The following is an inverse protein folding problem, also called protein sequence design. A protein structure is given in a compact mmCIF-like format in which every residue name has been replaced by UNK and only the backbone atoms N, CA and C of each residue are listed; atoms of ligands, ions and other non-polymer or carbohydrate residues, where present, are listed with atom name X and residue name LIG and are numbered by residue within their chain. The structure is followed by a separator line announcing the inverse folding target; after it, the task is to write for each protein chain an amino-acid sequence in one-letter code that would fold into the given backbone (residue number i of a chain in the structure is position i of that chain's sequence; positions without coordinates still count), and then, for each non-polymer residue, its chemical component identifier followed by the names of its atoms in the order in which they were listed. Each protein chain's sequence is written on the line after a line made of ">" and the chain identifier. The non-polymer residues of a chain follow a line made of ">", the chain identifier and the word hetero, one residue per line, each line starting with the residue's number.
data_IF_145162919678
#
_entry.id   IF_145162919678
#
_cell.length_a   1.000
_cell.length_b   1.000
_cell.length_c   1.000
_cell.angle_alpha   90.00
_cell.angle_beta   90.00
_cell.angle_gamma   90.00
#
_symmetry.space_group_name_H-M   'P 1'
#
loop_
_entity.id
_entity.type
_entity.pdbx_description
1 polymer ?
#
# COMPACT_ATOMS: atom_id res chain seq x y z
N UNK A 1 -13.55 9.69 -17.47
CA UNK A 1 -15.32 9.55 -17.18
C UNK A 1 -15.52 10.13 -16.15
N UNK A 2 -15.20 10.26 -15.20
CA UNK A 2 -16.27 10.84 -13.96
C UNK A 2 -17.36 10.29 -13.83
N UNK A 3 -17.36 8.90 -13.70
CA UNK A 3 -18.54 8.04 -13.49
C UNK A 3 -18.48 7.51 -12.31
N UNK A 4 -19.29 6.73 -11.33
CA UNK A 4 -19.72 6.22 -9.69
C UNK A 4 -18.59 5.07 -10.05
N UNK A 5 -17.91 5.61 -9.33
CA UNK A 5 -16.59 3.81 -9.62
C UNK A 5 -16.18 3.68 -8.49
N UNK A 6 -15.56 1.98 -8.21
CA UNK A 6 -14.50 1.84 -7.13
C UNK A 6 -13.52 0.87 -7.97
N UNK A 7 -12.71 0.68 -6.73
CA UNK A 7 -11.37 -0.19 -7.22
C UNK A 7 -11.20 -1.09 -6.36
N UNK A 8 -10.99 -2.54 -6.98
CA UNK A 8 -10.98 -3.72 -6.34
C UNK A 8 -9.77 -4.13 -6.25
N UNK A 9 -8.75 -4.74 -5.68
CA UNK A 9 -7.63 -4.75 -5.53
C UNK A 9 -7.99 -6.34 -5.53
N UNK A 10 -7.23 -6.99 -6.03
CA UNK A 10 -7.04 -8.75 -6.37
C UNK A 10 -6.00 -9.45 -5.42
N UNK A 11 -5.55 -9.01 -4.32
CA UNK A 11 -4.58 -8.80 -3.49
C UNK A 11 -3.35 -9.96 -3.73
N UNK A 12 -2.68 -9.55 -2.72
CA UNK A 12 -1.32 -9.93 -2.53
C UNK A 12 -1.16 -11.86 -2.58
N UNK A 13 -0.18 -12.36 -3.20
CA UNK A 13 0.60 -13.82 -2.96
C UNK A 13 0.46 -14.05 -1.69
N UNK A 14 0.60 -14.99 -1.04
CA UNK A 14 1.00 -15.85 0.08
C UNK A 14 2.71 -15.76 -0.17
N UNK A 15 3.52 -15.62 1.12
CA UNK A 15 4.80 -16.10 1.02
C UNK A 15 5.45 -17.49 0.15
N UNK A 16 5.95 -17.64 -0.63
CA UNK A 16 6.59 -18.96 -0.62
C UNK A 16 7.16 -19.31 0.47
N UNK A 17 7.45 -20.24 1.27
CA UNK A 17 8.44 -21.48 1.93
C UNK A 17 9.26 -21.83 1.42
N UNK A 18 10.42 -22.28 2.08
CA UNK A 18 11.45 -23.58 1.86
C UNK A 18 12.75 -23.80 3.00
N UNK A 19 12.28 -24.79 3.63
CA UNK A 19 13.22 -24.91 4.97
C UNK A 19 12.52 -23.70 5.90
N UNK A 20 11.66 -23.37 6.63
CA UNK A 20 11.32 -22.26 7.04
C UNK A 20 11.62 -21.12 6.82
N UNK A 21 12.39 -20.77 5.87
CA UNK A 21 12.44 -19.21 4.86
C UNK A 21 11.59 -18.76 4.22
N UNK A 22 11.10 -17.52 4.17
CA UNK A 22 9.78 -17.05 3.77
C UNK A 22 10.25 -16.67 1.96
N UNK A 23 9.81 -16.90 1.07
CA UNK A 23 10.26 -16.88 -0.02
C UNK A 23 9.40 -16.15 -1.11
N UNK A 24 9.87 -15.29 -2.13
CA UNK A 24 8.94 -14.36 -3.16
C UNK A 24 9.59 -14.28 -4.36
N UNK A 25 8.96 -13.70 -5.11
CA UNK A 25 9.87 -13.65 -6.57
C UNK A 25 11.25 -13.08 -6.61
N UNK A 26 11.27 -12.18 -5.33
CA UNK A 26 12.61 -11.20 -5.46
C UNK A 26 14.03 -12.51 -5.19
N UNK A 27 13.46 -13.04 -4.10
CA UNK A 27 14.04 -14.41 -3.83
C UNK A 27 15.04 -15.28 -5.16
N UNK A 28 14.12 -15.60 -5.63
CA UNK A 28 14.58 -16.31 -6.93
C UNK A 28 15.50 -15.28 -7.98
N UNK A 29 15.12 -13.91 -8.28
CA UNK A 29 15.88 -12.87 -8.69
C UNK A 29 17.51 -13.01 -7.97
N UNK A 30 17.48 -12.93 -6.43
CA UNK A 30 18.93 -12.93 -5.97
C UNK A 30 19.19 -14.42 -6.14
N UNK A 31 18.87 -15.33 -5.93
CA UNK A 31 19.10 -16.83 -6.21
C UNK A 31 19.97 -17.28 -7.84
N UNK A 32 19.35 -16.53 -8.49
CA UNK A 32 20.01 -16.53 -10.15
C UNK A 32 21.73 -15.79 -10.23
N UNK A 33 21.49 -14.83 -9.01
CA UNK A 33 22.74 -13.15 -8.69
C UNK A 33 23.84 -14.86 -8.23
N UNK A 34 23.12 -15.60 -7.34
CA UNK A 34 24.33 -16.04 -6.45
C UNK A 34 24.31 -17.64 -6.85
N UNK A 35 23.75 -18.73 -7.76
CA UNK A 35 23.99 -19.40 -8.82
C UNK A 35 25.23 -19.17 -9.36
N UNK A 36 25.26 -17.18 -10.50
CA UNK A 36 26.24 -17.00 -11.03
C UNK A 36 27.32 -16.84 -10.73
N UNK A 37 27.08 -16.60 -9.42
CA UNK A 37 28.73 -16.28 -8.12
C UNK A 37 29.58 -17.58 -7.84
N UNK A 38 28.31 -19.25 -8.17
CA UNK A 38 28.97 -20.09 -7.47
C UNK A 38 28.57 -20.63 -5.43
N UNK A 39 27.11 -19.48 -5.45
CA UNK A 39 27.27 -19.46 -3.86
C UNK A 39 25.96 -20.56 -3.62
N UNK A 40 25.25 -20.97 -4.85
CA UNK A 40 24.10 -22.05 -4.94
C UNK A 40 24.64 -22.65 -6.47
N UNK A 41 24.25 -24.36 -6.06
CA UNK A 41 23.93 -24.82 -6.82
C UNK A 41 22.25 -25.10 -7.71
N UNK A 42 22.78 -25.70 -8.98
CA UNK A 42 21.58 -26.07 -10.02
C UNK A 42 20.01 -26.03 -9.20
N UNK A 43 20.31 -27.21 -8.54
CA UNK A 43 19.29 -27.44 -7.47
C UNK A 43 19.03 -27.11 -6.77
N UNK A 44 19.13 -26.13 -5.65
CA UNK A 44 19.16 -25.21 -4.78
C UNK A 44 18.44 -23.83 -5.33
N UNK A 45 18.94 -23.51 -6.75
CA UNK A 45 18.04 -22.65 -7.46
C UNK A 45 16.95 -23.23 -7.93
N UNK A 46 16.90 -24.67 -8.26
CA UNK A 46 15.53 -24.89 -8.55
C UNK A 46 14.75 -24.80 -7.72
N UNK A 47 14.72 -25.11 -6.44
CA UNK A 47 13.90 -25.65 -5.20
C UNK A 47 13.59 -24.34 -4.60
N UNK A 48 14.38 -22.97 -4.87
CA UNK A 48 13.90 -21.25 -4.46
C UNK A 48 12.77 -21.19 -5.88
N UNK A 49 13.37 -21.57 -6.95
CA UNK A 49 11.87 -21.47 -7.87
C UNK A 49 10.72 -22.03 -7.84
N UNK A 50 10.63 -22.94 -7.66
CA UNK A 50 9.36 -23.55 -7.47
C UNK A 50 8.83 -23.65 -6.38
N UNK A 51 9.14 -22.93 -5.28
CA UNK A 51 8.85 -22.53 -4.00
C UNK A 51 8.58 -21.33 -3.45
N UNK A 52 8.68 -20.63 -4.36
CA UNK A 52 8.99 -19.06 -3.97
C UNK A 52 7.94 -18.44 -4.39
N UNK A 53 6.58 -19.12 -5.31
CA UNK A 53 5.16 -18.28 -6.28
C UNK A 53 4.24 -19.99 -5.86
N UNK A 54 3.71 -19.50 -4.34
CA UNK A 54 2.75 -20.97 -3.97
C UNK A 54 1.50 -21.17 -4.35
N UNK A 55 0.96 -19.45 -5.27
CA UNK A 55 -0.15 -19.66 -5.68
C UNK A 55 -0.65 -18.40 -6.50
N UNK A 56 -1.99 -17.70 -6.65
CA UNK A 56 -2.03 -16.60 -7.21
C UNK A 56 -2.05 -15.42 -6.17
N UNK A 57 -1.78 -14.30 -6.92
CA UNK A 57 -1.75 -13.39 -6.41
C UNK A 57 -0.23 -12.12 -6.75
N UNK A 58 -0.86 -10.71 -6.46
CA UNK A 58 0.28 -10.38 -6.90
C UNK A 58 1.51 -9.91 -5.85
N UNK A 59 3.03 -8.96 -6.19
CA UNK A 59 3.89 -9.91 -5.30
C UNK A 59 3.84 -9.11 -3.52
N UNK A 60 4.46 -9.50 -3.24
CA UNK A 60 4.15 -9.86 -1.63
C UNK A 60 4.75 -8.85 -1.22
N UNK A 61 5.91 -8.64 -1.67
CA UNK A 61 6.62 -6.87 -0.89
C UNK A 61 5.54 -5.26 -1.19
N UNK A 62 6.42 -4.39 -0.90
CA UNK A 62 5.89 -3.05 -1.05
C UNK A 62 6.40 -2.77 -2.71
N UNK A 63 6.08 -3.20 -3.50
CA UNK A 63 6.13 -3.43 -4.67
C UNK A 63 5.27 -2.33 -5.48
N UNK A 64 5.03 -2.20 -6.69
CA UNK A 64 4.06 -0.80 -7.59
C UNK A 64 2.76 -1.70 -7.37
N UNK A 65 2.57 -3.01 -7.44
CA UNK A 65 1.37 -3.40 -6.70
C UNK A 65 0.50 -3.16 -5.44
N UNK A 66 1.57 -3.69 -4.56
CA UNK A 66 0.82 -3.25 -3.14
C UNK A 66 0.65 -1.84 -2.97
N UNK A 67 1.79 -1.00 -3.31
CA UNK A 67 2.38 0.55 -3.77
C UNK A 67 0.87 1.04 -4.05
N UNK A 68 0.02 0.89 -5.14
CA UNK A 68 -0.96 1.60 -6.14
C UNK A 68 -2.32 0.52 -5.16
N UNK A 69 -2.06 -0.10 -4.49
CA UNK A 69 -2.93 -1.01 -3.97
C UNK A 69 -3.38 -0.27 -2.34
N UNK A 70 -2.56 0.40 -1.91
CA UNK A 70 -2.69 1.07 -0.85
C UNK A 70 -2.87 2.61 -0.66
N UNK A 71 -2.50 2.89 -2.38
CA UNK A 71 -2.71 3.97 -3.05
C UNK A 71 -4.36 4.80 -2.86
N UNK A 72 -5.12 3.06 -3.60
CA UNK A 72 -6.31 2.96 -3.76
C UNK A 72 -7.41 3.34 -2.32
N UNK A 73 -6.84 2.89 -1.06
CA UNK A 73 -7.34 2.88 0.23
C UNK A 73 -7.20 4.39 0.95
N UNK A 74 -5.95 4.92 0.37
CA UNK A 74 -5.73 6.61 0.85
C UNK A 74 -6.48 7.43 0.22
N UNK A 75 -6.87 7.23 -1.26
CA UNK A 75 -7.45 8.29 -2.33
C UNK A 75 -9.23 7.88 -1.92
N UNK A 76 -9.45 7.01 -1.39
CA UNK A 76 -10.83 6.49 -0.26
C UNK A 76 -11.43 5.87 -1.87
N UNK A 77 -10.58 5.85 -2.84
CA UNK A 77 -11.39 4.50 -3.65
C UNK A 77 -11.46 3.05 -3.65
N UNK A 78 -11.37 2.49 -2.87
CA UNK A 78 -11.36 1.22 -2.44
C UNK A 78 -11.68 1.01 -0.86
N UNK A 79 -12.52 -0.25 -0.87
CA UNK A 79 -12.67 -0.52 0.58
C UNK A 79 -11.80 -0.53 1.11
N UNK A 80 -12.06 0.07 2.77
CA UNK A 80 -11.23 0.75 3.82
C UNK A 80 -10.90 -1.46 4.17
N UNK A 81 -9.30 -1.40 4.38
CA UNK A 81 -8.67 -3.24 4.73
C UNK A 81 -8.30 -3.75 3.66
N UNK A 82 -8.95 -3.11 2.49
CA UNK A 82 -9.50 -4.20 1.33
C UNK A 82 -7.64 -4.97 0.44
N UNK A 83 -7.21 -3.60 0.56
CA UNK A 83 -5.91 -3.15 -0.20
C UNK A 83 -4.66 -4.85 0.51
N UNK A 84 -4.71 -4.92 1.89
CA UNK A 84 -3.71 -6.09 2.38
C UNK A 84 -3.84 -7.38 2.25
N UNK A 85 -4.88 -7.28 2.10
CA UNK A 85 -5.69 -8.51 2.05
C UNK A 85 -5.09 -9.85 0.63
N UNK A 86 -4.73 -10.84 1.61
CA UNK A 86 -4.56 -11.66 0.30
C UNK A 86 -5.55 -12.64 -0.12
N UNK A 87 -4.93 -12.74 -1.97
CA UNK A 87 -5.89 -12.98 -3.03
C UNK A 87 -6.54 -14.26 -2.77
N UNK A 88 -5.74 -15.54 -1.78
CA UNK A 88 -6.69 -16.72 -1.84
C UNK A 88 -7.57 -16.40 -0.49
N UNK A 89 -7.82 -15.04 0.36
CA UNK A 89 -8.34 -15.27 1.69
C UNK A 89 -9.64 -14.96 0.99
N UNK A 90 -10.90 -15.78 2.15
CA UNK A 90 -12.22 -15.45 1.66
C UNK A 90 -12.70 -14.01 1.96
N UNK A 91 -12.08 -13.21 2.64
CA UNK A 91 -12.22 -11.70 2.91
C UNK A 91 -12.29 -11.17 1.32
N UNK A 92 -11.32 -11.44 0.40
CA UNK A 92 -11.43 -10.81 -1.02
C UNK A 92 -13.18 -10.97 -1.37
N UNK A 93 -13.83 -12.10 -0.90
CA UNK A 93 -15.02 -12.28 -1.52
C UNK A 93 -16.73 -10.97 -0.98
N UNK A 94 -15.72 -11.21 0.63
CA UNK A 94 -16.82 -10.10 0.99
C UNK A 94 -16.50 -8.53 0.69
N UNK A 95 -15.30 -8.10 0.65
CA UNK A 95 -14.56 -6.78 -0.04
C UNK A 95 -15.39 -6.82 -1.34
N UNK A 96 -15.11 -7.92 -2.45
CA UNK A 96 -15.70 -7.24 -3.50
C UNK A 96 -17.12 -6.71 -3.41
N UNK A 97 -17.64 -8.30 -2.65
CA UNK A 97 -19.69 -7.43 -2.88
C UNK A 97 -19.45 -6.40 -2.14
N UNK A 98 -18.92 -6.17 -0.98
CA UNK A 98 -18.85 -4.72 -0.57
C UNK A 98 -18.74 -3.78 -1.45
N UNK A 99 -17.70 -4.13 -2.01
CA UNK A 99 -17.40 -3.04 -3.45
C UNK A 99 -18.43 -2.55 -4.21
N UNK A 100 -19.26 -3.85 -4.62
CA UNK A 100 -20.57 -3.79 -5.59
C UNK A 100 -22.04 -3.14 -5.31
N UNK A 101 -22.06 -3.04 -3.57
CA UNK A 101 -22.73 -2.15 -2.67
C UNK A 101 -22.55 -0.77 -2.38
N UNK A 102 -21.01 -0.65 -2.68
CA UNK A 102 -20.40 0.60 -2.35
C UNK A 102 -20.66 1.64 -3.69
N UNK A 103 -20.62 1.25 -4.95
CA UNK A 103 -21.41 2.16 -6.37
C UNK A 103 -22.44 1.75 -6.60
N UNK A 104 -23.41 0.92 -5.30
CA UNK A 104 -24.69 1.53 -6.25
C UNK A 104 -24.95 2.44 -5.13
N UNK A 105 -24.22 2.73 -4.14
CA UNK A 105 -24.67 4.20 -3.38
C UNK A 105 -24.02 5.29 -4.11
N UNK A 106 -22.84 5.04 -4.10
CA UNK A 106 -22.27 6.17 -5.03
C UNK A 106 -23.28 6.62 -6.21
N UNK A 107 -23.73 5.67 -7.00
CA UNK A 107 -24.82 5.93 -8.21
C UNK A 107 -26.26 7.22 -7.46
N UNK A 108 -26.52 5.99 -6.40
CA UNK A 108 -27.74 6.85 -5.53
C UNK A 108 -27.58 8.39 -4.97
N UNK A 109 -25.81 8.98 -4.17
CA UNK A 109 -25.82 9.60 -4.22
C UNK A 109 -25.14 10.58 -5.18
N UNK A 110 -24.74 10.09 -6.57
CA UNK A 110 -24.09 10.65 -7.11
C UNK A 110 -22.78 11.34 -7.18
N UNK A 111 -22.24 10.52 -6.12
CA UNK A 111 -20.74 10.65 -5.65
C UNK A 111 -19.65 10.17 -6.64
N UNK A 112 -19.12 11.05 -7.07
CA UNK A 112 -17.91 10.69 -8.60
C UNK A 112 -16.51 10.46 -7.89
N UNK A 113 -16.07 10.29 -8.84
CA UNK A 113 -14.40 10.28 -8.80
C UNK A 113 -14.11 11.95 -8.55
N UNK A 114 -14.52 12.60 -9.22
CA UNK A 114 -14.48 14.03 -8.54
C UNK A 114 -14.45 14.65 -6.99
N UNK A 115 -15.40 14.00 -7.00
CA UNK A 115 -15.41 14.25 -4.98
C UNK A 115 -14.75 13.43 -4.36
N UNK A 116 -14.04 12.46 -4.48
CA UNK A 116 -13.24 11.96 -3.86
C UNK A 116 -11.35 12.16 -4.15
N UNK A 117 -11.29 12.21 -5.35
CA UNK A 117 -9.83 12.62 -5.68
C UNK A 117 -9.60 13.97 -5.71
N UNK A 118 -9.51 14.74 -4.50
CA UNK A 118 -8.92 15.98 -4.53
C UNK A 118 -7.59 15.94 -4.58
N UNK A 119 -6.94 17.30 -4.23
CA UNK A 119 -5.50 17.49 -3.72
C UNK A 119 -5.25 16.98 -2.88
N UNK A 120 -6.37 17.14 -1.64
CA UNK A 120 -5.82 16.39 -0.64
C UNK A 120 -5.87 14.83 -0.28
N UNK A 121 -6.82 14.24 -0.96
CA UNK A 121 -6.65 12.95 -1.20
C UNK A 121 -4.93 12.60 -1.61
N UNK A 122 -4.56 12.94 -3.28
CA UNK A 122 -3.47 12.79 -3.29
C UNK A 122 -2.00 13.58 -2.24
N UNK A 123 -2.69 14.08 -1.50
CA UNK A 123 -1.69 14.03 -0.49
C UNK A 123 -1.47 13.26 0.55
N UNK A 124 -2.97 12.53 1.15
CA UNK A 124 -3.00 11.54 2.15
C UNK A 124 -2.12 10.27 0.98
N UNK A 125 -2.59 9.66 -0.03
CA UNK A 125 -2.00 8.69 -0.74
C UNK A 125 -0.21 8.97 -0.76
N UNK A 126 0.22 10.10 -1.43
CA UNK A 126 2.14 10.04 -1.09
C UNK A 126 2.05 10.22 0.78
N UNK A 127 1.62 10.63 1.79
CA UNK A 127 2.42 10.42 2.94
C UNK A 127 1.56 8.99 3.43
N UNK A 128 0.84 8.62 2.50
CA UNK A 128 0.83 6.82 3.08
C UNK A 128 1.98 6.18 2.47
N UNK A 129 2.13 6.09 1.06
CA UNK A 129 3.32 5.13 0.50
C UNK A 129 4.39 5.68 1.14
N UNK A 130 4.45 6.65 1.68
CA UNK A 130 6.46 7.29 1.97
C UNK A 130 6.92 6.78 3.27
N UNK A 131 5.20 6.52 4.05
CA UNK A 131 5.32 6.36 5.62
C UNK A 131 5.84 4.37 5.44
N UNK A 132 4.99 3.83 4.21
CA UNK A 132 5.70 1.98 4.18
C UNK A 132 6.51 2.00 3.18
N UNK A 133 7.39 2.92 2.72
CA UNK A 133 8.47 2.68 1.92
C UNK A 133 7.82 2.23 0.78
N UNK A 134 7.10 2.87 -0.30
CA UNK A 134 6.14 1.92 -1.25
C UNK A 134 7.15 2.58 -2.48
N UNK A 135 6.99 2.11 -3.75
CA UNK A 135 7.58 2.05 -4.81
C UNK A 135 8.00 3.12 -5.56
N UNK A 136 8.92 3.56 -5.99
CA UNK A 136 9.29 4.87 -6.76
C UNK A 136 8.74 4.88 -7.79
N UNK A 137 7.87 4.10 -8.06
CA UNK A 137 6.92 4.27 -9.31
C UNK A 137 5.41 4.29 -9.23
N UNK A 138 5.02 5.46 -7.83
CA UNK A 138 4.35 6.33 -7.10
C UNK A 138 4.81 7.59 -8.09
N UNK A 139 5.90 8.16 -8.28
CA UNK A 139 6.49 9.26 -8.73
C UNK A 139 5.69 9.07 -10.28
N UNK A 140 5.69 8.14 -11.07
CA UNK A 140 4.83 8.09 -12.40
C UNK A 140 3.15 8.29 -12.17
N UNK A 141 2.93 6.87 -11.42
CA UNK A 141 1.56 6.74 -11.81
C UNK A 141 0.70 7.78 -10.81
N UNK A 142 0.71 8.30 -9.36
CA UNK A 142 0.10 9.74 -8.69
C UNK A 142 -0.01 11.11 -9.41
N UNK A 143 0.92 11.11 -9.96
CA UNK A 143 0.67 12.42 -11.07
C UNK A 143 -0.13 11.82 -12.39
N UNK A 144 0.57 10.54 -13.04
CA UNK A 144 -0.46 10.47 -14.24
C UNK A 144 -2.05 10.35 -13.77
N UNK A 145 -2.73 9.65 -12.61
CA UNK A 145 -3.97 9.42 -11.96
C UNK A 145 -4.44 11.26 -11.67
N UNK A 146 -3.87 12.06 -10.50
CA UNK A 146 -4.11 13.14 -10.87
C UNK A 146 -4.43 14.37 -12.10
N UNK A 147 -3.36 14.17 -13.15
CA UNK A 147 -4.09 14.37 -14.14
C UNK A 147 -5.15 14.46 -15.07
N UNK A 148 -5.05 13.21 -14.89
CA UNK A 148 -6.63 12.60 -15.14
C UNK A 148 -8.33 13.28 -14.78
N UNK A 149 -7.50 13.71 -13.77
CA UNK A 149 -9.05 14.12 -12.75
C UNK A 149 -8.47 16.17 -12.19
N UNK A 150 -7.80 16.39 -13.47
CA UNK A 150 -7.17 17.92 -13.67
C UNK A 150 -6.20 18.37 -12.13
N UNK A 151 -6.23 17.64 -11.43
CA UNK A 151 -5.48 18.08 -9.84
C UNK A 151 -4.17 17.96 -10.18
N UNK A 152 -2.80 19.00 -9.98
CA UNK A 152 -1.50 19.09 -10.50
C UNK A 152 -1.25 18.39 -8.92
N UNK A 153 -0.18 17.57 -9.25
CA UNK A 153 0.81 16.56 -8.69
C UNK A 153 2.39 16.99 -9.02
N UNK A 154 3.13 17.73 -8.16
CA UNK A 154 4.23 17.44 -9.19
C UNK A 154 5.57 16.86 -7.88
N UNK A 155 6.86 16.42 -8.59
CA UNK A 155 7.48 15.89 -7.60
C UNK A 155 7.77 16.40 -6.89
N UNK A 156 7.81 17.68 -7.04
CA UNK A 156 8.40 18.98 -5.78
C UNK A 156 7.09 18.19 -4.75
N UNK A 157 5.56 18.07 -4.45
CA UNK A 157 4.81 18.01 -4.06
C UNK A 157 4.71 16.59 -2.93
N UNK A 158 5.78 15.49 -4.01
CA UNK A 158 6.12 14.11 -3.62
C UNK A 158 7.24 14.24 -2.30
N UNK A 159 8.27 15.18 -3.18
CA UNK A 159 9.42 15.35 -2.39
C UNK A 159 9.28 16.14 -0.32
N UNK A 160 8.39 17.15 -0.78
CA UNK A 160 7.80 18.08 0.42
C UNK A 160 7.20 16.97 1.24
N UNK A 161 6.16 16.21 0.97
CA UNK A 161 5.56 15.56 1.78
C UNK A 161 6.38 14.19 2.59
N UNK A 162 7.12 13.58 1.31
CA UNK A 162 8.06 12.39 2.13
C UNK A 162 9.06 13.09 2.83
N UNK A 163 9.82 14.22 3.41
CA UNK A 163 10.46 14.72 3.97
C UNK A 163 9.68 15.25 5.50
N UNK A 164 8.65 15.67 5.14
CA UNK A 164 7.86 15.53 6.34
C UNK A 164 7.45 14.71 7.02
N UNK A 165 7.14 13.16 6.77
CA UNK A 165 6.43 11.81 6.91
C UNK A 165 7.35 10.96 7.86
N UNK A 166 7.52 10.94 8.86
CA UNK A 166 7.96 9.11 9.14
C UNK A 166 7.92 7.92 8.39
N UNK A 167 9.21 6.94 8.00
CA UNK A 167 8.65 5.83 7.62
C UNK A 167 8.22 4.63 9.01
N UNK A 168 7.55 4.19 8.60
CA UNK A 168 6.91 3.39 10.01
C UNK A 168 6.95 2.34 9.84
N UNK A 169 6.41 1.68 8.21
CA UNK A 169 6.10 0.46 8.21
C UNK A 169 7.84 -0.40 7.47
N UNK A 170 8.58 -1.69 8.26
CA UNK A 170 9.26 -2.19 7.90
C UNK A 170 9.01 -3.80 6.74
N UNK A 171 8.78 -3.19 5.49
CA UNK A 171 8.69 -3.52 4.76
C UNK A 171 9.25 -3.77 3.31
N UNK A 172 9.35 -5.25 2.98
CA UNK A 172 9.81 -5.22 1.80
C UNK A 172 10.33 -4.84 0.76
N UNK A 173 10.95 -4.45 -0.13
CA UNK A 173 12.17 -4.27 -0.55
C UNK A 173 13.00 -4.38 0.43
N UNK A 174 12.99 -2.97 1.22
CA UNK A 174 13.73 -2.23 1.78
C UNK A 174 13.98 -2.79 3.51
N UNK A 175 12.52 -3.72 3.83
CA UNK A 175 12.60 -3.63 5.39
C UNK A 175 12.66 -5.06 5.20
N UNK A 176 11.78 -6.08 6.17
CA UNK A 176 11.86 -7.39 6.74
C UNK A 176 10.51 -8.25 6.20
N UNK A 177 9.69 -7.33 6.36
CA UNK A 177 8.18 -7.88 6.09
C UNK A 177 7.21 -7.99 5.19
N UNK A 178 6.26 -8.24 4.74
CA UNK A 178 5.78 -8.65 3.31
C UNK A 178 4.44 -8.12 3.31
N UNK A 179 3.29 -7.67 2.72
CA UNK A 179 2.04 -7.12 2.94
C UNK A 179 0.89 -8.48 3.86
N UNK A 180 1.45 -9.74 3.41
CA UNK A 180 0.73 -10.38 4.40
C UNK A 180 0.57 -10.27 5.95
N UNK A 181 1.96 -10.11 6.45
CA UNK A 181 2.38 -9.93 7.77
C UNK A 181 1.72 -8.09 8.15
N UNK A 182 1.73 -7.34 7.32
CA UNK A 182 1.39 -5.95 7.64
C UNK A 182 -0.54 -6.14 7.89
N UNK A 183 -0.68 -7.08 6.87
CA UNK A 183 -2.53 -7.37 6.92
C UNK A 183 -2.61 -8.27 8.43
N UNK A 184 -2.02 -8.59 9.30
CA UNK A 184 -2.17 -9.97 10.07
C UNK A 184 -2.17 -8.88 11.58
N UNK A 185 -1.29 -7.47 11.40
CA UNK A 185 -1.58 -6.22 12.29
C UNK A 185 -2.10 -5.44 12.57
N UNK A 186 -3.42 -5.24 11.23
CA UNK A 186 -4.28 -4.42 11.22
C UNK A 186 -3.83 -3.70 9.50
N UNK A 187 -3.51 -4.03 9.27
CA UNK A 187 -2.79 -4.07 7.23
C UNK A 187 -2.84 -2.50 7.03
N UNK A 188 -2.95 -2.11 5.94
CA UNK A 188 -3.16 -0.30 5.30
C UNK A 188 -3.69 0.68 6.54
N UNK A 189 -4.69 0.07 7.04
CA UNK A 189 -5.98 1.06 8.03
C UNK A 189 -5.14 1.34 9.39
N UNK A 190 -3.82 0.61 9.75
CA UNK A 190 -3.34 0.91 10.99
C UNK A 190 -2.68 2.00 10.79
N UNK A 191 -1.33 1.74 9.40
CA UNK A 191 -0.73 2.87 9.22
C UNK A 191 -1.54 4.31 8.76
N UNK A 192 -2.21 4.05 8.17
CA UNK A 192 -3.59 5.27 8.02
C UNK A 192 -4.07 5.67 9.11
N UNK A 193 -4.26 5.21 10.29
CA UNK A 193 -4.98 5.69 11.81
C UNK A 193 -3.96 6.17 12.27
N UNK A 194 -2.67 5.80 12.59
CA UNK A 194 -1.51 6.48 13.11
C UNK A 194 -1.14 7.74 12.70
N UNK A 195 -0.95 7.77 11.39
CA UNK A 195 -0.44 9.18 10.76
C UNK A 195 -1.91 10.45 10.37
N UNK A 196 -2.88 9.75 10.45
CA UNK A 196 -4.17 10.51 10.91
C UNK A 196 -4.30 10.97 12.58
N UNK A 197 -3.55 10.55 13.18
CA UNK A 197 -3.73 10.98 15.05
C UNK A 197 -2.24 11.46 15.40
N UNK A 198 -1.49 11.37 14.11
CA UNK A 198 -0.37 12.37 14.02
C UNK A 198 -0.71 13.33 13.73
N UNK A 199 -1.94 13.60 12.98
CA UNK A 199 -2.01 15.10 12.09
C UNK A 199 -1.13 14.95 10.52
N UNK A 200 -1.00 14.19 10.19
CA UNK A 200 -0.55 13.91 8.92
C UNK A 200 -1.13 13.37 7.84
N UNK A 201 -2.52 13.21 7.70
CA UNK A 201 -3.79 12.86 6.93
C UNK A 201 -5.02 13.89 6.96
N UNK A 202 -5.64 14.37 5.93
CA UNK A 202 -6.71 15.18 5.63
C UNK A 202 -7.91 14.24 6.03
N UNK A 203 -8.37 13.83 7.01
CA UNK A 203 -9.45 12.75 7.84
C UNK A 203 -10.64 13.18 6.96
N UNK A 204 -11.03 14.50 6.65
CA UNK A 204 -12.13 14.94 6.10
C UNK A 204 -12.87 14.51 5.14
N UNK A 205 -11.73 13.80 4.39
CA UNK A 205 -11.80 13.46 2.35
C UNK A 205 -12.53 12.31 2.62
N UNK A 206 -13.74 12.61 1.50
CA UNK A 206 -14.80 11.59 1.47
C UNK A 206 -14.07 10.47 0.46
N UNK A 207 -14.80 9.32 0.86
CA UNK A 207 -14.25 8.42 0.25
C UNK A 207 -15.34 7.02 -0.45
N UNK A 208 -15.57 6.00 -1.11
CA UNK A 208 -16.52 5.60 -1.65
C UNK A 208 -17.52 4.77 -0.70
N UNK A 209 -17.36 4.84 0.50
CA UNK A 209 -18.08 4.29 1.60
C UNK A 209 -19.27 5.65 1.97
N UNK A 210 -19.17 6.70 1.29
CA UNK A 210 -19.70 7.86 1.81
C UNK A 210 -19.46 8.84 2.86
N UNK A 211 -18.39 7.92 3.75
CA UNK A 211 -17.73 8.62 5.38
C UNK A 211 -16.76 8.99 4.74
N UNK A 212 -16.27 9.99 5.70
CA UNK A 212 -14.11 10.51 5.92
C UNK A 212 -13.96 9.65 5.86
N UNK A 213 -12.51 9.91 5.86
CA UNK A 213 -11.14 9.19 5.91
C UNK A 213 -11.36 8.69 7.32
N UNK A 214 -11.39 9.87 8.38
CA UNK A 214 -11.72 9.85 9.47
C UNK A 214 -12.80 9.00 10.67
N UNK A 215 -13.68 8.67 9.88
CA UNK A 215 -15.02 8.04 10.20
C UNK A 215 -15.01 6.66 9.68
N UNK A 216 -13.93 6.35 8.63
CA UNK A 216 -13.93 4.65 8.31
C UNK A 216 -13.10 4.49 9.37
N UNK A 217 -11.77 5.25 9.63
CA UNK A 217 -10.31 4.50 10.58
C UNK A 217 -10.58 5.35 12.16
N UNK A 218 -12.28 5.27 12.40
CA UNK A 218 -12.64 5.30 14.01
C UNK A 218 -12.26 4.47 15.04
N UNK A 219 -12.21 3.44 14.26
CA UNK A 219 -12.79 2.17 15.20
C UNK A 219 -11.45 0.89 15.07
N UNK A 220 -10.11 1.61 13.85
CA UNK A 220 -8.88 1.32 14.15
C UNK A 220 -8.29 1.21 15.66
N UNK A 221 -8.00 0.11 15.75
CA UNK A 221 -7.07 0.42 17.40
C UNK A 221 -5.37 0.29 17.09
N UNK A 222 -5.17 2.14 17.00
CA UNK A 222 -3.36 2.04 17.40
C UNK A 222 -2.97 1.62 18.95
N UNK A 223 -2.67 0.36 18.82
CA UNK A 223 -2.16 -0.15 19.82
C UNK A 223 -0.81 0.57 20.00
N UNK A 224 -0.55 0.75 21.42
CA UNK A 224 0.40 1.69 21.50
C UNK A 224 1.80 0.80 21.94
N UNK A 225 1.53 -0.78 22.11
CA UNK A 225 2.27 -1.57 22.17
C UNK A 225 3.40 -1.36 20.91
N UNK A 226 4.89 -2.10 21.42
CA UNK A 226 5.95 -2.25 20.26
C UNK A 226 4.84 -3.16 19.23
N UNK A 227 5.54 -2.76 18.14
CA UNK A 227 4.65 -3.59 16.67
C UNK A 227 5.99 -3.42 15.81
N UNK A 228 6.89 -4.99 15.40
CA UNK A 228 7.87 -4.46 14.70
C UNK A 228 7.70 -4.29 13.50
N UNK A 229 6.35 -4.30 12.89
CA UNK A 229 5.89 -4.42 11.25
C UNK A 229 5.58 -3.12 11.10
N UNK A 230 5.07 -2.35 12.19
CA UNK A 230 3.79 -0.84 11.97
C UNK A 230 4.93 -0.62 13.22
N UNK A 231 5.70 0.89 12.74
CA UNK A 231 6.45 1.47 13.97
C UNK A 231 5.83 2.81 14.25
N UNK A 232 5.57 2.97 15.55
CA UNK A 232 5.18 4.20 16.65
C UNK A 232 5.47 5.81 15.67
N UNK A 233 4.85 6.95 15.14
CA UNK A 233 5.48 7.83 14.97
C UNK A 233 6.20 8.74 15.96
N UNK A 234 6.23 8.33 17.54
CA UNK A 234 7.16 8.66 17.65
C UNK A 234 8.30 8.03 17.96
N UNK A 235 8.48 6.58 17.59
CA UNK A 235 9.55 5.90 17.30
C UNK A 235 9.95 5.16 15.87
N UNK A 236 10.13 6.09 14.89
CA UNK A 236 10.26 5.33 13.40
C UNK A 236 11.51 4.78 13.20
N UNK A 237 10.84 4.32 12.21
CA UNK A 237 12.37 3.48 11.36
C UNK A 237 13.09 4.74 10.86
N UNK A 238 12.32 5.41 10.19
CA UNK A 238 13.54 7.12 9.84
C UNK A 238 12.34 8.09 10.16
N UNK A 239 13.02 9.30 9.99
CA UNK A 239 12.24 10.66 10.52
C UNK A 239 11.76 11.01 8.74
N UNK A 240 12.13 10.72 8.38
CA UNK A 240 11.98 11.01 6.80
C UNK A 240 11.25 9.78 6.06
N UNK A 241 9.95 10.08 5.44
CA UNK A 241 9.89 8.65 4.47
C UNK A 241 10.67 7.82 2.73
N UNK A 242 10.31 6.71 2.73
CA UNK A 242 10.85 6.23 1.81
C UNK A 242 11.60 6.83 0.30
N UNK A 243 11.05 8.10 -0.02
CA UNK A 243 11.08 8.89 -1.33
C UNK A 243 12.17 10.13 -0.95
N UNK A 244 12.72 10.06 -1.74
CA UNK A 244 14.18 11.40 -2.62
C UNK A 244 13.91 11.91 -3.84
N UNK A 245 13.63 13.12 -4.24
CA UNK A 245 13.68 13.49 -5.43
C UNK A 245 14.97 14.42 -5.56
N UNK A 246 15.57 13.95 -6.44
CA UNK A 246 16.98 15.14 -6.84
C UNK A 246 16.54 16.12 -8.12
N UNK A 247 17.28 17.04 -7.85
CA UNK A 247 16.96 17.99 -8.38
C UNK A 247 18.58 18.56 -9.33
N UNK A 248 18.70 19.08 -10.20
CA UNK A 248 20.15 19.16 -10.67
C UNK A 248 19.90 20.22 -12.29
N UNK A 249 21.31 20.88 -12.42
CA UNK A 249 21.24 22.22 -13.43
C UNK A 249 21.18 21.40 -14.95
#
# INVERSE_FOLDING_TARGET
>A
LNIPSVFVYGGSILPGNLNGEDLQIVSVFEAVGKRQSGEINDQQLHDIETHACPGPGACGGMFTANTMSSIGEALGISIPGSASEANVDQRKITSSREAGMAVMNLVRENIRPSDILTRKAFENAVTLVVAMGGSTNTALHLPAIASEMGVTLSLKDIHDISMKTPLLADMKPGGKYLMFDLDKVGGVQLVMKRLLDAGLLHGDELTITGKTIKENLKNINTNDSENEIVKNVSSPISSTGGLVTLFGN
#
